data_IF_470007981576
#
_entry.id   IF_470007981576
#
_cell.length_a   1.000
_cell.length_b   1.000
_cell.length_c   1.000
_cell.angle_alpha   90.00
_cell.angle_beta   90.00
_cell.angle_gamma   90.00
#
_symmetry.space_group_name_H-M   'P 1'
#
loop_
_entity.id
_entity.type
_entity.pdbx_description
1 polymer ?
#
# COMPACT_ATOMS: atom_id res chain seq x y z
N UNK A 1 69.92 42.23 26.51
CA UNK A 1 69.03 42.00 27.25
C UNK A 1 67.64 42.00 26.98
N UNK A 2 67.39 40.89 25.29
CA UNK A 2 66.51 39.67 25.53
C UNK A 2 65.13 40.20 25.54
N UNK A 3 64.56 40.02 24.63
CA UNK A 3 63.33 39.92 24.32
C UNK A 3 62.97 38.77 23.99
N UNK A 4 62.01 37.49 24.76
CA UNK A 4 61.72 36.40 24.72
C UNK A 4 60.10 36.48 24.42
N UNK A 5 60.31 35.97 22.90
CA UNK A 5 59.04 35.37 21.99
C UNK A 5 57.98 34.43 22.55
N UNK A 6 57.03 34.33 23.26
CA UNK A 6 55.77 32.94 23.20
C UNK A 6 55.20 32.99 22.07
N UNK A 7 55.52 31.92 21.47
CA UNK A 7 54.82 31.10 20.12
C UNK A 7 53.82 29.94 21.20
N UNK A 8 52.89 30.20 20.48
CA UNK A 8 51.48 29.53 21.20
C UNK A 8 51.37 28.04 20.50
N UNK A 9 51.35 27.27 20.65
CA UNK A 9 50.78 26.04 19.42
C UNK A 9 49.10 26.04 19.10
N UNK A 10 48.93 25.93 18.10
CA UNK A 10 47.89 25.37 17.71
C UNK A 10 47.69 24.05 17.48
N UNK A 11 46.66 24.16 18.55
CA UNK A 11 45.98 22.15 18.58
C UNK A 11 45.50 22.18 17.47
N UNK A 12 45.60 21.35 16.66
CA UNK A 12 45.05 20.68 15.49
C UNK A 12 43.48 19.86 16.14
N UNK A 13 42.33 20.35 16.46
CA UNK A 13 41.21 19.32 17.00
C UNK A 13 40.61 18.02 15.70
N UNK A 14 41.14 17.01 15.67
CA UNK A 14 40.84 16.10 15.23
C UNK A 14 40.18 15.51 15.34
N UNK A 15 38.80 16.52 15.19
CA UNK A 15 37.67 15.37 15.33
C UNK A 15 37.32 14.28 14.68
N UNK A 16 37.16 13.13 15.16
CA UNK A 16 36.95 11.90 14.79
C UNK A 16 35.66 11.43 14.91
N UNK A 17 34.60 11.31 13.74
CA UNK A 17 33.34 11.37 13.39
C UNK A 17 33.41 9.76 14.04
N UNK A 18 33.04 9.30 15.16
CA UNK A 18 32.54 8.43 15.94
C UNK A 18 30.94 8.17 15.27
N UNK A 19 30.92 6.65 13.95
CA UNK A 19 29.59 6.75 13.78
C UNK A 19 28.55 6.16 14.79
N UNK A 20 27.63 7.45 15.32
CA UNK A 20 26.41 7.24 15.77
C UNK A 20 25.60 6.04 15.30
N UNK A 21 25.27 5.18 15.81
CA UNK A 21 24.33 4.49 15.38
C UNK A 21 23.11 4.51 15.90
N UNK A 22 22.59 5.17 14.83
CA UNK A 22 21.26 5.67 15.36
C UNK A 22 20.22 4.86 16.10
N UNK A 23 20.28 4.60 17.50
CA UNK A 23 19.46 3.69 18.03
C UNK A 23 17.95 4.24 18.48
N UNK A 24 17.51 5.11 17.29
CA UNK A 24 15.89 5.35 17.56
C UNK A 24 14.98 4.75 16.41
N UNK A 25 15.83 4.52 15.35
CA UNK A 25 15.06 3.80 14.60
C UNK A 25 14.63 2.28 14.76
N UNK A 26 14.02 1.92 15.02
CA UNK A 26 12.90 0.53 15.46
C UNK A 26 13.14 -0.98 14.02
N UNK A 27 14.51 -0.39 13.03
CA UNK A 27 14.75 -1.58 12.29
C UNK A 27 14.99 -2.64 12.71
N UNK A 28 15.13 -3.87 12.14
CA UNK A 28 15.34 -5.64 12.16
C UNK A 28 16.42 -5.76 10.72
N UNK A 29 17.59 -5.61 11.37
CA UNK A 29 18.63 -6.18 10.58
C UNK A 29 17.99 -7.77 9.81
N UNK A 30 18.12 -7.71 8.47
CA UNK A 30 17.84 -8.91 7.70
C UNK A 30 19.33 -9.44 6.87
N UNK A 31 19.95 -8.58 7.20
CA UNK A 31 21.73 -9.19 6.56
C UNK A 31 22.04 -10.16 8.19
N UNK A 32 22.43 -11.46 8.25
CA UNK A 32 22.71 -12.14 9.22
C UNK A 32 24.18 -12.26 9.57
N UNK A 33 24.85 -12.24 10.58
CA UNK A 33 26.30 -12.24 10.56
C UNK A 33 27.00 -13.05 10.29
N UNK A 34 26.57 -14.11 9.70
CA UNK A 34 27.30 -14.88 8.58
C UNK A 34 26.25 -15.98 7.62
N UNK A 35 27.04 -16.37 6.62
CA UNK A 35 25.81 -17.39 6.18
C UNK A 35 24.24 -16.86 5.75
N UNK A 36 23.51 -17.40 5.41
CA UNK A 36 22.17 -16.92 4.76
C UNK A 36 20.88 -17.20 5.37
N UNK A 37 20.48 -16.88 6.78
CA UNK A 37 20.09 -17.18 7.59
C UNK A 37 18.81 -16.21 7.45
N UNK A 38 17.86 -16.63 7.73
CA UNK A 38 16.55 -15.99 7.39
C UNK A 38 15.92 -16.16 5.78
N UNK A 39 16.84 -16.36 5.30
CA UNK A 39 16.85 -16.26 3.48
C UNK A 39 16.82 -17.41 2.79
N UNK A 40 16.40 -17.88 1.85
CA UNK A 40 16.14 -18.97 1.08
C UNK A 40 16.19 -18.78 -0.77
N UNK A 41 16.92 -19.65 -1.56
CA UNK A 41 16.50 -19.51 -3.02
C UNK A 41 14.73 -19.32 -3.28
N UNK A 42 14.90 -18.39 -4.38
CA UNK A 42 13.56 -18.47 -4.88
C UNK A 42 13.74 -18.07 -6.25
N UNK A 43 13.27 -19.00 -7.41
CA UNK A 43 12.74 -17.94 -8.95
C UNK A 43 12.30 -16.84 -8.74
N UNK A 44 12.13 -16.14 -9.88
CA UNK A 44 11.17 -15.63 -10.63
C UNK A 44 10.03 -16.57 -10.61
N UNK A 45 8.78 -16.29 -9.70
CA UNK A 45 7.49 -17.50 -9.84
C UNK A 45 6.75 -16.86 -8.90
N UNK A 46 5.45 -16.71 -9.91
CA UNK A 46 3.96 -16.13 -8.60
C UNK A 46 4.08 -16.22 -7.33
N UNK A 47 3.62 -15.88 -6.87
CA UNK A 47 3.76 -16.08 -5.11
C UNK A 47 2.52 -17.09 -4.98
N UNK A 48 1.59 -17.52 -5.78
CA UNK A 48 0.63 -18.56 -5.73
C UNK A 48 1.00 -19.86 -5.86
N UNK A 49 1.79 -19.84 -6.88
CA UNK A 49 2.13 -21.29 -6.94
C UNK A 49 3.83 -21.92 -6.01
N UNK A 50 3.80 -21.09 -5.00
CA UNK A 50 5.08 -21.34 -4.25
C UNK A 50 4.67 -22.64 -3.41
N UNK A 51 3.09 -22.81 -3.13
CA UNK A 51 3.02 -24.13 -1.85
C UNK A 51 3.09 -25.30 -3.17
N UNK A 52 3.06 -25.21 -4.27
CA UNK A 52 2.96 -26.56 -5.28
C UNK A 52 4.46 -26.85 -5.70
N UNK A 53 5.47 -26.26 -5.28
CA UNK A 53 6.96 -26.53 -5.31
C UNK A 53 7.29 -28.02 -4.30
N UNK A 54 8.07 -29.07 -5.33
CA UNK A 54 8.13 -30.04 -4.71
C UNK A 54 9.45 -29.50 -4.18
N UNK A 55 10.28 -30.83 -2.88
CA UNK A 55 11.09 -30.66 -2.41
C UNK A 55 12.33 -31.06 -3.14
N UNK A 56 12.14 -31.61 -4.05
CA UNK A 56 13.32 -31.87 -5.32
C UNK A 56 13.91 -30.65 -5.66
N UNK A 57 12.71 -29.77 -5.91
CA UNK A 57 13.18 -28.18 -6.48
C UNK A 57 13.57 -27.13 -5.30
N UNK A 58 12.94 -27.75 -4.61
CA UNK A 58 13.34 -26.81 -2.90
C UNK A 58 14.69 -27.10 -2.93
N UNK A 59 15.30 -28.37 -3.04
CA UNK A 59 16.19 -28.43 -2.37
C UNK A 59 17.71 -28.22 -3.77
N UNK A 60 17.07 -27.90 -4.76
CA UNK A 60 17.76 -27.68 -6.27
C UNK A 60 18.46 -26.06 -5.78
N UNK A 61 17.46 -25.64 -5.66
CA UNK A 61 16.99 -24.27 -5.31
C UNK A 61 17.67 -23.70 -4.23
N UNK A 62 17.81 -24.41 -3.43
CA UNK A 62 18.97 -24.07 -2.08
C UNK A 62 20.74 -24.16 -2.10
N UNK A 63 20.58 -25.94 -3.42
CA UNK A 63 21.76 -25.86 -3.59
C UNK A 63 22.52 -24.41 -4.57
N UNK A 64 21.48 -24.27 -5.58
CA UNK A 64 22.30 -22.98 -6.23
C UNK A 64 22.27 -21.77 -5.42
N UNK A 65 21.34 -21.80 -4.87
CA UNK A 65 21.82 -20.59 -3.40
C UNK A 65 23.27 -20.61 -3.18
N UNK A 66 23.37 -21.59 -1.87
CA UNK A 66 24.46 -21.89 -1.99
C UNK A 66 25.65 -21.79 -2.40
N UNK A 67 25.82 -21.88 -3.61
CA UNK A 67 26.83 -21.69 -5.04
C UNK A 67 26.88 -20.30 -5.25
N UNK A 68 26.05 -19.28 -5.53
CA UNK A 68 25.70 -18.43 -6.16
C UNK A 68 25.52 -17.16 -5.47
N UNK A 69 25.71 -17.29 -3.98
CA UNK A 69 25.43 -16.15 -2.95
C UNK A 69 26.45 -16.62 -1.76
N UNK A 70 26.46 -15.89 -1.16
CA UNK A 70 27.76 -15.81 -0.13
C UNK A 70 27.48 -14.65 0.71
N UNK A 71 27.92 -14.75 1.80
CA UNK A 71 27.59 -13.20 3.07
C UNK A 71 29.47 -13.26 3.44
N UNK A 72 29.94 -12.02 2.96
CA UNK A 72 30.97 -11.64 3.71
C UNK A 72 31.04 -10.53 4.65
N UNK A 73 31.09 -10.22 6.01
CA UNK A 73 31.49 -9.22 6.84
C UNK A 73 29.97 -8.31 6.43
N UNK A 74 28.89 -8.97 6.65
CA UNK A 74 27.63 -8.38 6.73
C UNK A 74 27.56 -7.77 5.15
N UNK A 75 27.71 -8.30 4.08
CA UNK A 75 27.75 -7.89 2.94
C UNK A 75 27.37 -9.34 1.99
N UNK A 76 25.79 -9.23 1.45
CA UNK A 76 25.02 -10.03 0.84
C UNK A 76 25.84 -10.33 -0.54
N UNK A 77 26.61 -10.80 -1.27
CA UNK A 77 27.16 -11.14 -2.52
C UNK A 77 26.42 -12.11 -3.56
N UNK A 78 25.90 -11.18 -4.77
CA UNK A 78 25.60 -12.88 -6.01
C UNK A 78 26.35 -12.14 -7.23
N UNK A 79 26.68 -13.66 -7.89
CA UNK A 79 27.75 -13.65 -8.96
C UNK A 79 27.09 -13.15 -10.25
N UNK A 80 25.43 -12.72 -10.24
CA UNK A 80 24.86 -12.90 -11.39
C UNK A 80 24.11 -14.27 -11.94
N UNK A 81 23.91 -15.25 -11.30
CA UNK A 81 23.48 -16.21 -11.51
C UNK A 81 22.62 -16.86 -9.96
N UNK A 82 22.12 -18.15 -10.08
CA UNK A 82 20.96 -18.83 -9.37
C UNK A 82 19.76 -17.81 -9.17
N UNK A 83 19.18 -18.51 -7.85
CA UNK A 83 17.88 -18.03 -7.64
C UNK A 83 18.05 -16.62 -6.84
N UNK A 84 16.57 -15.75 -6.66
CA UNK A 84 16.72 -14.54 -5.81
C UNK A 84 16.62 -14.95 -4.50
N UNK A 85 17.02 -14.00 -4.14
CA UNK A 85 17.85 -14.18 -2.22
C UNK A 85 16.08 -13.71 -1.15
N UNK A 86 15.56 -14.83 -0.58
CA UNK A 86 13.74 -14.52 -0.59
C UNK A 86 14.08 -14.59 0.77
N UNK A 87 13.37 -13.66 1.59
CA UNK A 87 13.43 -14.00 2.92
C UNK A 87 12.29 -14.93 3.86
N UNK A 88 12.77 -15.46 4.77
CA UNK A 88 11.71 -16.73 5.22
C UNK A 88 10.11 -16.00 5.22
N UNK A 89 10.57 -14.67 6.19
CA UNK A 89 9.52 -14.10 6.85
C UNK A 89 9.03 -13.51 5.50
N UNK A 90 7.62 -13.12 5.76
CA UNK A 90 6.60 -12.36 4.77
C UNK A 90 6.17 -10.86 5.35
N UNK A 91 6.29 -9.90 4.80
CA UNK A 91 5.69 -8.78 5.53
C UNK A 91 4.44 -8.22 4.93
N UNK A 92 3.88 -7.41 5.91
CA UNK A 92 2.37 -6.67 5.48
C UNK A 92 2.90 -5.37 4.92
N UNK A 93 2.84 -4.45 5.70
CA UNK A 93 3.21 -3.27 5.74
C UNK A 93 4.35 -2.90 6.63
N UNK A 94 5.41 -1.75 5.89
CA UNK A 94 6.41 -1.91 6.31
C UNK A 94 7.36 -0.69 5.87
N UNK A 95 8.32 0.06 6.29
CA UNK A 95 9.29 0.71 5.37
C UNK A 95 10.63 -0.38 5.68
N UNK A 96 11.53 0.10 4.63
CA UNK A 96 12.71 -1.41 3.92
C UNK A 96 13.50 -0.32 3.67
N UNK A 97 15.01 -0.31 4.67
CA UNK A 97 16.22 -0.09 3.59
C UNK A 97 17.09 -1.03 3.40
N UNK A 98 18.04 -0.40 2.44
CA UNK A 98 19.14 -1.23 2.04
C UNK A 98 20.20 -0.27 1.29
N UNK A 99 21.37 -1.06 1.09
CA UNK A 99 22.06 -0.89 0.03
C UNK A 99 22.30 -1.56 -0.60
N UNK A 100 22.99 -0.66 -2.42
CA UNK A 100 22.92 -2.13 -3.21
C UNK A 100 24.51 -1.37 -3.77
N UNK A 101 25.44 -2.06 -4.57
CA UNK A 101 26.49 -1.71 -5.65
C UNK A 101 26.43 -2.81 -6.42
N UNK A 102 26.66 -2.49 -7.82
CA UNK A 102 26.23 -3.05 -8.69
C UNK A 102 27.42 -2.67 -9.87
N UNK A 103 27.92 -3.84 -10.78
CA UNK A 103 28.75 -3.39 -12.29
C UNK A 103 27.73 -3.18 -13.01
N UNK A 104 28.77 -2.36 -14.54
CA UNK A 104 27.99 -2.11 -15.43
C UNK A 104 27.50 -3.60 -16.34
N UNK A 105 26.72 -3.33 -17.03
CA UNK A 105 25.45 -3.90 -18.10
C UNK A 105 24.58 -5.29 -17.06
N UNK A 106 24.87 -4.98 -15.78
CA UNK A 106 23.90 -6.19 -14.57
C UNK A 106 23.13 -5.02 -14.63
N UNK A 107 22.00 -6.51 -14.58
CA UNK A 107 20.08 -5.44 -13.94
C UNK A 107 20.03 -6.35 -12.59
N UNK A 108 18.93 -5.92 -11.96
CA UNK A 108 18.38 -6.44 -10.46
C UNK A 108 17.46 -5.31 -10.13
N UNK A 109 16.71 -5.68 -9.27
CA UNK A 109 15.44 -5.21 -8.67
C UNK A 109 14.91 -5.94 -7.07
N UNK A 110 14.69 -5.03 -6.47
CA UNK A 110 13.73 -5.51 -5.44
C UNK A 110 12.70 -5.70 -5.49
N UNK A 111 11.76 -7.18 -5.08
CA UNK A 111 10.63 -7.41 -5.17
C UNK A 111 10.03 -6.94 -3.72
N UNK A 112 8.89 -6.45 -4.05
CA UNK A 112 8.35 -6.73 -2.68
C UNK A 112 6.88 -7.47 -2.67
N UNK A 113 6.83 -7.99 -1.66
CA UNK A 113 6.01 -8.67 -1.45
C UNK A 113 5.58 -9.86 -2.74
N UNK A 114 7.20 -10.66 -2.98
CA UNK A 114 7.79 -11.29 -4.14
C UNK A 114 6.47 -11.14 -5.32
N UNK A 115 6.46 -9.58 -5.63
CA UNK A 115 6.38 -9.06 -6.64
C UNK A 115 7.00 -7.97 -7.45
N UNK A 116 7.49 -8.04 -8.87
CA UNK A 116 8.69 -7.62 -8.99
C UNK A 116 8.68 -6.23 -9.34
N UNK A 117 9.03 -5.45 -9.04
CA UNK A 117 9.23 -3.84 -8.92
C UNK A 117 9.92 -2.51 -8.93
N UNK A 118 10.93 -2.31 -7.73
CA UNK A 118 12.05 -1.56 -7.71
C UNK A 118 13.07 -1.68 -8.29
N UNK A 119 13.08 -1.39 -9.68
CA UNK A 119 13.99 -1.69 -10.80
C UNK A 119 15.10 -1.15 -10.49
N UNK A 120 16.89 -1.99 -10.89
CA UNK A 120 17.98 -1.43 -10.86
C UNK A 120 18.31 -1.66 -12.13
N UNK A 121 18.68 -0.74 -13.17
CA UNK A 121 18.97 -0.57 -14.19
C UNK A 121 20.43 -0.35 -14.20
N UNK A 122 21.34 -0.59 -15.26
CA UNK A 122 22.41 0.18 -16.29
C UNK A 122 22.08 1.16 -17.11
N UNK A 123 21.82 2.29 -16.22
CA UNK A 123 21.53 3.41 -17.18
C UNK A 123 22.27 4.32 -17.67
N UNK A 124 23.66 3.47 -18.30
CA UNK A 124 24.14 3.61 -19.40
C UNK A 124 23.82 2.71 -20.99
N UNK A 125 23.24 1.48 -20.63
CA UNK A 125 23.01 0.74 -21.57
C UNK A 125 21.78 1.41 -22.47
N UNK A 126 22.59 1.65 -23.73
CA UNK A 126 21.67 2.28 -24.43
C UNK A 126 20.59 1.10 -25.21
N UNK A 127 20.93 0.04 -25.40
CA UNK A 127 20.42 -1.20 -25.48
C UNK A 127 18.63 -1.16 -25.18
N UNK A 128 18.81 -1.19 -23.30
CA UNK A 128 17.53 -0.57 -22.38
C UNK A 128 16.86 1.07 -23.10
N UNK A 129 17.36 2.15 -23.31
CA UNK A 129 16.56 2.97 -23.44
C UNK A 129 14.88 2.95 -23.69
N UNK A 130 14.95 2.06 -24.47
CA UNK A 130 13.67 1.57 -25.09
C UNK A 130 12.34 1.86 -23.72
N UNK A 131 13.29 0.64 -22.75
CA UNK A 131 12.54 0.61 -21.75
C UNK A 131 12.83 1.15 -20.10
N UNK A 132 13.28 2.89 -20.79
CA UNK A 132 13.11 3.57 -19.93
C UNK A 132 14.77 3.25 -18.87
N UNK A 133 15.86 2.80 -18.98
CA UNK A 133 16.98 2.86 -17.96
C UNK A 133 17.55 3.80 -18.24
N UNK A 134 17.63 4.36 -19.25
CA UNK A 134 18.37 6.01 -19.00
C UNK A 134 17.52 7.04 -18.75
N UNK A 135 16.01 6.63 -17.65
CA UNK A 135 15.36 7.90 -16.64
C UNK A 135 15.89 7.25 -15.43
N UNK A 136 16.48 6.44 -15.38
CA UNK A 136 17.25 5.91 -13.96
C UNK A 136 16.50 4.85 -13.39
N UNK A 137 16.97 4.64 -12.03
CA UNK A 137 16.49 3.37 -11.03
C UNK A 137 15.57 3.83 -10.00
N UNK A 138 15.01 2.72 -9.47
CA UNK A 138 13.76 2.99 -8.29
C UNK A 138 12.13 3.29 -8.54
N UNK A 139 12.19 3.26 -9.87
CA UNK A 139 11.02 3.21 -9.95
C UNK A 139 10.04 1.82 -9.99
N UNK A 140 8.94 1.75 -10.13
CA UNK A 140 8.22 0.41 -10.35
C UNK A 140 7.61 0.56 -11.61
N UNK A 141 8.78 -0.51 -12.33
CA UNK A 141 8.53 -0.88 -13.72
C UNK A 141 7.94 -1.34 -14.30
N UNK A 142 6.95 -2.29 -13.50
CA UNK A 142 6.25 -3.27 -13.93
C UNK A 142 4.90 -2.54 -13.99
N UNK A 143 4.64 -0.98 -13.32
CA UNK A 143 3.07 -0.63 -13.80
C UNK A 143 2.85 -0.75 -14.89
N UNK A 144 1.53 0.60 -15.46
CA UNK A 144 1.17 0.30 -16.74
C UNK A 144 1.57 1.52 -17.15
N UNK A 145 2.07 1.34 -18.51
CA UNK A 145 2.39 2.95 -19.01
C UNK A 145 1.80 4.41 -18.72
N UNK A 146 2.50 5.35 -18.25
CA UNK A 146 1.87 6.08 -17.90
C UNK A 146 0.89 6.53 -16.46
N UNK A 147 1.53 5.24 -15.44
CA UNK A 147 0.80 4.79 -14.43
C UNK A 147 2.05 5.97 -13.14
N UNK A 148 1.70 6.51 -12.26
CA UNK A 148 2.15 6.99 -11.14
C UNK A 148 3.16 5.91 -10.64
N UNK A 149 4.83 6.36 -10.35
CA UNK A 149 5.80 5.56 -10.40
C UNK A 149 6.71 4.44 -11.39
N UNK A 150 5.85 4.62 -12.73
CA UNK A 150 6.33 3.41 -13.62
C UNK A 150 8.04 4.05 -14.42
N UNK A 151 7.79 5.46 -14.24
CA UNK A 151 8.90 6.02 -14.63
C UNK A 151 9.62 6.94 -13.48
N UNK A 152 10.76 6.73 -13.02
CA UNK A 152 11.25 7.84 -11.49
C UNK A 152 11.22 9.41 -11.92
N UNK A 153 10.77 9.71 -10.84
CA UNK A 153 10.79 11.31 -11.02
C UNK A 153 11.83 12.32 -11.14
N UNK A 154 12.91 11.29 -11.01
CA UNK A 154 14.63 11.69 -11.26
C UNK A 154 15.54 10.85 -10.86
N UNK A 155 16.70 10.73 -12.08
CA UNK A 155 17.57 10.22 -11.97
C UNK A 155 18.48 10.47 -10.86
N UNK A 156 18.54 9.49 -9.61
CA UNK A 156 19.18 9.33 -8.47
C UNK A 156 20.30 8.70 -8.43
N UNK A 157 20.58 7.67 -9.64
CA UNK A 157 21.73 6.70 -9.89
C UNK A 157 23.12 7.38 -9.49
N UNK A 158 23.96 6.65 -8.72
CA UNK A 158 25.50 6.56 -8.52
C UNK A 158 26.03 5.58 -9.51
N UNK A 159 27.41 6.16 -9.87
CA UNK A 159 28.38 5.57 -11.01
C UNK A 159 28.50 4.26 -10.29
N UNK A 160 29.08 3.51 -11.17
CA UNK A 160 29.01 1.73 -11.25
C UNK A 160 30.32 1.43 -9.65
N UNK A 161 30.07 0.74 -9.06
CA UNK A 161 31.34 0.51 -7.98
C UNK A 161 30.79 1.55 -6.63
N UNK A 162 29.84 2.12 -6.78
CA UNK A 162 29.18 2.69 -5.78
C UNK A 162 28.14 2.58 -4.80
N UNK A 163 28.02 2.77 -3.45
CA UNK A 163 26.96 2.08 -2.85
C UNK A 163 25.57 3.25 -3.01
N UNK A 164 24.74 2.79 -3.69
CA UNK A 164 23.23 3.47 -3.50
C UNK A 164 22.66 2.83 -2.32
N UNK A 165 21.88 3.52 -2.02
CA UNK A 165 20.99 4.13 -0.54
C UNK A 165 19.39 3.92 -1.44
N UNK A 166 18.84 2.84 -0.53
CA UNK A 166 17.18 2.75 -0.87
C UNK A 166 16.51 2.55 0.08
N UNK A 167 15.06 3.28 -0.13
CA UNK A 167 14.29 3.35 1.15
C UNK A 167 12.93 3.30 0.72
N UNK A 168 12.40 2.46 0.88
CA UNK A 168 10.76 1.96 0.89
C UNK A 168 9.95 2.27 1.84
N UNK A 169 8.91 2.82 1.41
CA UNK A 169 7.80 2.73 2.30
C UNK A 169 6.52 2.36 1.96
N UNK A 170 5.73 1.09 2.19
CA UNK A 170 5.16 0.35 1.44
C UNK A 170 4.03 0.06 2.61
N UNK A 171 2.37 0.93 2.21
CA UNK A 171 1.17 0.99 3.25
C UNK A 171 0.33 0.30 1.88
N UNK A 172 -0.59 -0.69 2.35
CA UNK A 172 -1.17 -1.46 1.00
C UNK A 172 -0.54 -1.71 -0.24
N UNK A 173 -0.65 -1.28 -1.26
CA UNK A 173 -0.16 -0.96 -2.33
C UNK A 173 0.34 0.60 -2.61
N UNK A 174 0.04 1.07 -2.14
CA UNK A 174 0.99 2.66 -1.80
C UNK A 174 2.45 2.45 -1.58
N UNK A 175 2.88 2.96 -2.29
CA UNK A 175 4.78 2.98 -2.70
C UNK A 175 5.64 4.20 -2.64
N UNK A 176 5.91 4.61 -1.99
CA UNK A 176 7.02 5.78 -1.82
C UNK A 176 8.78 4.71 -2.16
N UNK A 177 9.46 5.61 -2.96
CA UNK A 177 11.10 5.04 -3.21
C UNK A 177 11.65 6.14 -2.85
N UNK A 178 12.76 6.02 -2.00
CA UNK A 178 14.04 6.98 -2.10
C UNK A 178 15.06 6.54 -2.79
N UNK A 179 15.84 7.34 -3.90
CA UNK A 179 16.68 6.62 -4.24
C UNK A 179 18.38 7.21 -3.96
N UNK A 180 19.24 7.36 -3.30
CA UNK A 180 20.22 8.09 -2.59
C UNK A 180 19.61 9.34 -2.08
N UNK A 181 18.57 9.61 -0.91
CA UNK A 181 18.19 10.43 -0.48
C UNK A 181 17.06 11.24 -1.32
N UNK A 182 16.89 10.77 -2.71
CA UNK A 182 15.85 11.30 -3.61
C UNK A 182 14.85 10.98 -3.57
N UNK A 183 13.40 11.38 -4.17
CA UNK A 183 12.00 11.27 -3.95
C UNK A 183 12.37 10.50 -5.31
N UNK A 184 12.17 9.31 -5.46
CA UNK A 184 12.14 9.04 -6.83
C UNK A 184 10.60 8.29 -7.41
N UNK A 185 10.01 7.77 -6.42
CA UNK A 185 8.37 7.30 -6.71
C UNK A 185 7.65 7.89 -5.20
N UNK A 186 6.81 8.57 -5.97
CA UNK A 186 5.92 9.10 -4.43
C UNK A 186 4.24 8.66 -4.26
N UNK A 187 3.96 7.82 -3.31
CA UNK A 187 2.85 7.30 -3.17
C UNK A 187 1.94 6.85 -4.21
N UNK A 188 2.58 6.04 -5.04
CA UNK A 188 2.34 5.76 -6.21
C UNK A 188 1.46 3.68 -5.74
N UNK A 189 0.40 3.70 -6.73
CA UNK A 189 0.06 2.38 -6.20
C UNK A 189 0.69 1.36 -6.98
N UNK A 190 1.31 0.21 -6.45
CA UNK A 190 2.03 -0.71 -7.21
C UNK A 190 1.32 -2.09 -7.56
N UNK A 191 1.15 -1.84 -9.03
CA UNK A 191 0.08 -3.09 -9.99
C UNK A 191 0.91 -4.40 -9.63
N UNK A 192 -0.24 -5.02 -9.11
CA UNK A 192 0.15 -6.71 -9.10
C UNK A 192 0.36 -7.21 -10.56
N UNK A 193 1.62 -7.33 -11.06
CA UNK A 193 2.39 -7.85 -12.18
C UNK A 193 2.08 -8.95 -12.30
N UNK A 194 1.34 -10.01 -11.36
CA UNK A 194 1.17 -11.43 -11.64
C UNK A 194 -0.47 -11.29 -12.24
N UNK A 195 -1.14 -10.73 -11.99
CA UNK A 195 -2.49 -10.52 -12.23
C UNK A 195 -3.33 -8.94 -12.14
N UNK A 196 -2.94 -7.94 -12.78
CA UNK A 196 -3.67 -6.42 -12.73
C UNK A 196 -5.06 -6.19 -12.86
N UNK A 197 -5.47 -7.38 -12.55
CA UNK A 197 -7.46 -7.25 -11.92
C UNK A 197 -7.36 -7.48 -10.64
N UNK A 198 -6.28 -7.86 -10.21
CA UNK A 198 -6.46 -7.90 -8.51
C UNK A 198 -5.65 -7.03 -7.73
N UNK A 199 -6.15 -6.87 -6.69
CA UNK A 199 -4.99 -6.39 -5.36
C UNK A 199 -3.27 -6.64 -5.84
N UNK A 200 -2.71 -5.81 -5.54
CA UNK A 200 -1.25 -6.62 -4.73
C UNK A 200 -2.10 -7.67 -3.45
N UNK A 201 -0.72 -8.77 -3.61
CA UNK A 201 -0.94 -9.51 -2.41
C UNK A 201 -0.64 -8.59 -1.06
N UNK A 202 -1.52 -8.89 -0.20
CA UNK A 202 -1.61 -8.22 1.29
C UNK A 202 -0.28 -8.23 2.26
N UNK A 203 0.33 -9.77 1.82
CA UNK A 203 1.67 -10.27 2.64
C UNK A 203 2.93 -10.91 1.52
N UNK A 204 4.02 -10.80 1.63
CA UNK A 204 5.16 -11.21 0.88
C UNK A 204 6.41 -11.46 1.29
N UNK A 205 7.31 -12.20 1.15
CA UNK A 205 8.10 -11.58 1.36
C UNK A 205 9.05 -10.83 0.67
N UNK A 206 10.66 -10.15 0.74
CA UNK A 206 11.67 -9.53 0.59
C UNK A 206 11.87 -10.09 -0.55
N UNK A 207 12.79 -10.07 -1.80
CA UNK A 207 13.80 -11.02 -2.81
C UNK A 207 14.54 -10.08 -2.99
N UNK A 208 15.87 -10.33 -3.36
CA UNK A 208 16.91 -9.14 -3.92
C UNK A 208 17.12 -10.18 -5.13
N UNK A 209 16.63 -9.32 -6.70
CA UNK A 209 17.18 -10.16 -7.51
C UNK A 209 18.25 -10.31 -7.99
N UNK A 210 18.31 -11.54 -9.10
CA UNK A 210 19.74 -11.47 -9.26
C UNK A 210 19.42 -11.88 -11.15
N UNK A 211 19.83 -10.97 -11.70
CA UNK A 211 20.43 -11.29 -13.55
C UNK A 211 21.49 -10.66 -14.28
N UNK A 212 22.21 -11.69 -14.50
CA UNK A 212 23.36 -11.32 -15.91
C UNK A 212 24.72 -10.55 -15.58
N UNK A 213 24.69 -9.73 -13.68
CA UNK A 213 25.64 -9.34 -13.16
C UNK A 213 25.96 -9.44 -11.98
N UNK A 214 27.47 -9.20 -11.28
CA UNK A 214 27.40 -9.33 -9.89
C UNK A 214 26.50 -8.23 -9.05
N UNK A 215 25.94 -8.48 -8.26
CA UNK A 215 25.15 -7.42 -7.21
C UNK A 215 25.58 -7.39 -5.67
N UNK A 216 25.52 -6.91 -4.96
CA UNK A 216 26.01 -6.71 -3.56
C UNK A 216 25.23 -6.18 -3.09
N UNK A 217 24.68 -6.34 -1.55
CA UNK A 217 23.70 -5.77 -0.65
C UNK A 217 23.88 -5.87 0.86
N UNK A 218 23.70 -4.78 1.70
CA UNK A 218 24.32 -4.66 2.67
C UNK A 218 23.33 -3.65 3.44
N UNK A 219 22.83 -3.54 5.06
CA UNK A 219 22.98 -2.55 5.31
C UNK A 219 20.80 -2.85 5.41
N UNK A 220 20.47 -4.45 4.99
CA UNK A 220 19.13 -4.55 4.74
C UNK A 220 18.29 -4.31 5.60
N UNK A 221 17.27 -3.97 6.12
CA UNK A 221 16.76 -3.65 7.46
C UNK A 221 15.25 -3.28 7.04
N UNK A 222 14.22 -4.16 8.22
CA UNK A 222 12.92 -3.43 7.86
C UNK A 222 12.60 -3.14 9.03
N UNK A 223 11.12 -2.43 8.90
CA UNK A 223 10.68 -2.28 10.11
C UNK A 223 9.15 -1.95 9.32
N UNK A 224 8.11 -2.77 10.43
CA UNK A 224 6.92 -3.01 10.05
C UNK A 224 6.13 -2.05 10.79
N UNK A 225 5.44 -1.60 10.08
CA UNK A 225 4.44 -0.33 9.63
C UNK A 225 3.22 -0.59 10.70
N UNK A 226 2.60 -0.08 11.52
CA UNK A 226 1.56 -0.79 12.48
C UNK A 226 0.09 0.20 11.74
N UNK A 227 -1.11 -0.42 12.60
CA UNK A 227 -2.70 0.06 11.58
C UNK A 227 -2.40 1.61 12.10
N UNK A 228 -2.33 2.04 13.06
CA UNK A 228 -2.89 3.72 13.26
C UNK A 228 -1.27 4.25 12.45
N UNK A 229 -0.15 3.96 12.80
CA UNK A 229 1.13 4.68 11.57
C UNK A 229 0.61 4.59 10.13
N UNK A 230 -0.10 3.44 9.63
CA UNK A 230 -0.47 3.04 8.12
C UNK A 230 -1.79 3.74 7.93
N UNK A 231 -2.54 4.37 8.62
CA UNK A 231 -3.32 5.32 8.73
C UNK A 231 -2.98 6.76 8.67
N UNK A 232 -1.84 6.87 9.36
CA UNK A 232 -1.93 8.63 9.07
C UNK A 232 -1.06 8.75 8.04
N UNK A 233 -0.20 7.89 7.82
CA UNK A 233 0.62 7.70 6.01
C UNK A 233 -0.05 7.89 4.96
N UNK A 234 -1.58 7.19 4.87
CA UNK A 234 -2.22 7.33 3.82
C UNK A 234 -2.95 8.75 3.68
N UNK A 235 -3.63 8.82 5.33
CA UNK A 235 -4.10 10.27 5.55
C UNK A 235 -3.81 11.60 5.31
N UNK A 236 -2.22 11.06 5.11
CA UNK A 236 -1.16 12.54 4.96
C UNK A 236 -1.10 12.82 3.31
N UNK A 237 -1.09 11.92 2.56
CA UNK A 237 -1.23 12.26 0.99
C UNK A 237 -1.90 12.86 0.57
N UNK A 238 -2.27 14.16 -0.63
CA UNK A 238 -3.21 13.90 -1.80
C UNK A 238 -4.47 14.54 -0.60
N UNK A 239 -4.26 15.29 -0.02
CA UNK A 239 -5.37 16.13 0.99
C UNK A 239 -5.81 17.51 0.29
N UNK A 240 -5.19 17.76 -0.89
CA UNK A 240 -5.23 19.21 -1.50
C UNK A 240 -6.96 19.32 -1.74
N UNK A 241 -7.86 19.86 -1.79
CA UNK A 241 -8.85 19.96 -1.26
C UNK A 241 -10.02 19.59 -1.01
N UNK A 242 -9.71 18.47 0.05
CA UNK A 242 -10.52 17.96 0.98
C UNK A 242 -11.43 18.70 2.15
N UNK A 243 -12.61 18.55 1.55
CA UNK A 243 -13.20 19.30 2.49
C UNK A 243 -13.65 18.44 3.97
N UNK A 244 -13.78 19.03 5.18
CA UNK A 244 -14.23 17.71 6.44
C UNK A 244 -16.00 17.65 6.38
N UNK A 245 -16.32 16.85 6.10
CA UNK A 245 -18.02 16.99 6.04
C UNK A 245 -18.45 16.84 7.88
N UNK A 246 -17.68 16.28 8.51
CA UNK A 246 -17.88 16.18 10.08
C UNK A 246 -17.16 16.78 10.84
N UNK A 247 -17.84 17.52 12.11
CA UNK A 247 -16.68 18.45 12.56
C UNK A 247 -16.41 17.64 14.38
N UNK A 248 -16.21 16.47 14.34
CA UNK A 248 -15.69 15.72 15.71
C UNK A 248 -17.08 16.10 16.94
N UNK A 249 -17.63 16.90 16.78
CA UNK A 249 -18.81 17.04 17.71
C UNK A 249 -20.73 17.17 17.66
N UNK A 250 -21.04 17.24 16.47
CA UNK A 250 -22.38 17.13 16.33
C UNK A 250 -22.56 16.66 14.84
N UNK A 251 -23.54 15.93 14.75
CA UNK A 251 -24.45 15.82 13.48
C UNK A 251 -24.74 17.25 12.65
N UNK A 252 -24.31 18.30 12.81
CA UNK A 252 -24.89 19.41 11.96
C UNK A 252 -24.08 19.53 10.69
N UNK A 253 -24.94 19.54 9.68
CA UNK A 253 -24.85 19.27 8.10
C UNK A 253 -25.42 17.77 7.83
N UNK A 254 -25.66 17.28 8.76
CA UNK A 254 -26.11 15.53 8.10
C UNK A 254 -28.05 15.63 8.34
N UNK A 255 -28.53 14.64 7.79
CA UNK A 255 -29.89 14.45 7.50
C UNK A 255 -30.59 12.94 7.69
N UNK A 256 -31.75 12.92 8.23
CA UNK A 256 -32.26 11.93 8.01
C UNK A 256 -32.15 10.97 9.02
N UNK A 257 -31.78 9.63 9.36
CA UNK A 257 -31.73 8.89 11.04
C UNK A 257 -31.17 9.39 12.14
N UNK A 258 -31.06 11.42 12.04
CA UNK A 258 -30.03 11.72 13.17
C UNK A 258 -30.39 11.13 14.82
N UNK A 259 -31.31 10.84 14.61
CA UNK A 259 -31.99 10.08 16.36
C UNK A 259 -31.24 8.81 16.47
N UNK A 260 -30.51 8.08 15.19
CA UNK A 260 -30.34 6.76 15.39
C UNK A 260 -28.98 6.74 15.41
N UNK A 261 -27.71 8.13 15.66
CA UNK A 261 -27.08 8.39 15.64
C UNK A 261 -26.35 9.08 16.74
N UNK A 262 -25.17 8.86 17.25
CA UNK A 262 -24.69 9.68 18.15
C UNK A 262 -22.86 10.08 17.81
N UNK A 263 -23.06 10.93 18.62
CA UNK A 263 -21.11 11.07 18.48
C UNK A 263 -20.90 10.96 20.14
N UNK A 264 -19.52 10.56 19.51
CA UNK A 264 -19.06 9.72 21.20
C UNK A 264 -17.64 9.85 20.31
N UNK A 265 -16.92 10.06 21.42
CA UNK A 265 -15.45 10.43 21.46
C UNK A 265 -14.79 10.74 20.04
N UNK A 266 -15.70 11.96 19.20
CA UNK A 266 -15.08 12.79 17.83
C UNK A 266 -15.31 11.66 16.91
N UNK A 267 -16.06 10.57 16.90
CA UNK A 267 -16.88 9.68 16.03
C UNK A 267 -18.36 9.70 16.02
N UNK A 268 -18.97 9.46 14.57
CA UNK A 268 -20.38 8.99 14.37
C UNK A 268 -20.45 7.91 14.43
N UNK A 269 -21.78 7.48 15.68
CA UNK A 269 -21.54 6.09 15.69
C UNK A 269 -23.31 5.71 15.70
N UNK A 270 -23.85 4.29 14.90
CA UNK A 270 -24.82 4.00 14.89
C UNK A 270 -25.57 3.63 16.47
N UNK A 271 -26.27 3.86 17.14
CA UNK A 271 -27.02 3.66 18.30
C UNK A 271 -26.79 1.64 18.04
N UNK A 272 -26.41 1.21 19.18
CA UNK A 272 -26.61 -0.31 19.02
C UNK A 272 -28.05 -0.74 18.98
N UNK A 273 -28.87 -1.75 17.60
CA UNK A 273 -29.79 -1.87 17.45
C UNK A 273 -30.89 -0.98 16.90
N UNK A 274 -30.19 0.12 16.43
CA UNK A 274 -31.25 1.12 15.80
C UNK A 274 -30.47 1.02 14.11
N UNK A 275 -30.89 2.49 12.97
CA UNK A 275 -30.88 2.17 11.69
C UNK A 275 -30.82 3.11 11.00
N UNK A 276 -30.90 2.62 9.60
CA UNK A 276 -31.08 3.87 8.47
C UNK A 276 -30.52 4.81 8.15
N UNK A 277 -30.63 5.43 7.46
CA UNK A 277 -29.28 5.74 6.27
C UNK A 277 -29.08 7.43 6.97
N UNK A 278 -28.45 7.86 7.61
CA UNK A 278 -27.46 9.16 8.28
C UNK A 278 -26.86 9.36 6.65
N UNK A 279 -27.33 11.03 6.01
CA UNK A 279 -26.67 11.52 4.96
C UNK A 279 -26.58 12.73 5.23
N UNK A 280 -25.38 13.72 4.40
CA UNK A 280 -24.92 14.92 3.99
C UNK A 280 -26.28 15.92 3.82
N UNK A 281 -25.93 16.87 3.85
CA UNK A 281 -27.01 18.27 4.03
C UNK A 281 -26.70 18.47 2.40
N UNK A 282 -25.48 18.29 1.96
CA UNK A 282 -24.62 18.76 0.63
C UNK A 282 -25.10 17.92 -0.78
N UNK A 283 -25.24 17.77 -1.66
CA UNK A 283 -25.32 16.63 -2.65
C UNK A 283 -24.20 16.82 -3.94
N UNK A 284 -23.37 15.64 -4.16
CA UNK A 284 -22.03 15.75 -5.13
C UNK A 284 -22.14 15.04 -6.18
N UNK A 285 -21.66 15.38 -7.18
CA UNK A 285 -21.70 14.74 -8.93
C UNK A 285 -20.82 13.69 -8.38
N UNK A 286 -19.28 14.15 -9.53
CA UNK A 286 -18.46 13.38 -9.27
C UNK A 286 -17.56 13.74 -7.64
N UNK A 287 -17.07 12.76 -7.41
CA UNK A 287 -16.07 12.92 -6.02
C UNK A 287 -15.17 12.60 -5.16
N UNK A 288 -14.30 12.09 -4.46
CA UNK A 288 -13.91 11.55 -3.48
C UNK A 288 -14.40 11.65 -2.17
N UNK A 289 -14.12 10.55 -1.64
CA UNK A 289 -14.68 10.66 0.01
C UNK A 289 -13.53 9.69 0.96
N UNK A 290 -12.82 10.47 2.13
CA UNK A 290 -12.49 9.84 3.03
C UNK A 290 -12.61 9.33 4.36
N UNK A 291 -12.41 8.49 4.75
CA UNK A 291 -13.37 7.99 5.86
C UNK A 291 -12.65 6.99 6.54
N UNK A 292 -12.34 7.43 7.97
CA UNK A 292 -12.03 6.04 8.69
C UNK A 292 -12.91 5.64 9.45
N UNK A 293 -12.85 4.50 9.52
CA UNK A 293 -14.06 3.42 9.68
C UNK A 293 -13.53 2.24 10.90
N UNK A 294 -14.59 1.96 12.11
CA UNK A 294 -14.51 0.75 12.62
C UNK A 294 -15.29 -0.29 13.00
N UNK A 295 -14.82 -1.77 12.90
CA UNK A 295 -16.14 -2.53 12.99
C UNK A 295 -16.66 -3.07 14.25
N UNK A 296 -17.63 -3.22 14.74
CA UNK A 296 -17.60 -4.20 15.89
C UNK A 296 -17.73 -5.58 15.31
N UNK A 297 -17.68 -6.54 16.43
CA UNK A 297 -17.91 -8.13 15.90
C UNK A 297 -19.08 -8.53 15.25
N UNK A 298 -19.42 -8.71 14.14
CA UNK A 298 -20.66 -9.05 13.31
C UNK A 298 -21.38 -7.94 13.02
N UNK A 299 -20.20 -6.14 12.47
CA UNK A 299 -20.89 -5.55 11.89
C UNK A 299 -21.47 -5.09 10.49
N UNK A 300 -22.43 -4.39 10.65
CA UNK A 300 -23.04 -4.14 9.35
C UNK A 300 -23.68 -2.74 9.48
N UNK A 301 -22.90 -1.74 8.29
CA UNK A 301 -23.53 -0.66 7.93
C UNK A 301 -23.04 -0.49 6.11
N UNK A 302 -22.85 0.56 5.90
CA UNK A 302 -22.69 0.95 4.15
C UNK A 302 -22.66 2.45 4.04
N UNK A 303 -21.42 2.63 3.04
CA UNK A 303 -21.79 4.18 2.58
C UNK A 303 -23.01 4.27 1.48
N UNK A 304 -23.62 5.04 1.85
CA UNK A 304 -24.73 5.36 0.47
C UNK A 304 -23.89 6.63 -0.08
N UNK A 305 -23.73 6.13 -1.85
CA UNK A 305 -23.14 6.97 -2.60
C UNK A 305 -24.19 7.52 -3.77
N UNK A 306 -24.14 8.85 -4.09
CA UNK A 306 -25.24 9.84 -4.69
C UNK A 306 -26.37 9.25 -4.13
N UNK A 307 -26.87 8.83 -2.88
CA UNK A 307 -28.54 8.68 -2.47
C UNK A 307 -29.63 10.16 -2.70
N UNK A 308 -30.29 9.71 -3.16
CA UNK A 308 -31.28 11.00 -3.54
C UNK A 308 -32.37 11.16 -2.06
N UNK A 309 -31.80 10.90 -1.11
CA UNK A 309 -32.31 11.68 0.11
C UNK A 309 -33.87 10.83 0.86
N UNK A 310 -34.34 9.35 0.40
CA UNK A 310 -35.20 8.85 0.33
C UNK A 310 -35.19 7.65 -0.01
N UNK A 311 -36.35 6.68 0.33
CA UNK A 311 -35.84 5.34 -0.11
C UNK A 311 -34.99 4.66 0.16
N UNK A 312 -34.53 3.31 -0.23
CA UNK A 312 -33.30 2.27 0.71
C UNK A 312 -32.02 2.70 -0.18
N UNK A 313 -31.14 3.36 0.65
CA UNK A 313 -29.72 3.65 -0.02
C UNK A 313 -29.11 2.58 -0.72
N UNK A 314 -29.47 1.18 -0.74
CA UNK A 314 -29.11 0.36 -0.94
C UNK A 314 -29.49 0.35 -2.79
N UNK A 315 -30.63 0.73 -2.65
CA UNK A 315 -30.64 0.37 -4.05
C UNK A 315 -31.56 2.08 -5.04
N UNK A 316 -31.68 2.96 -4.31
CA UNK A 316 -32.21 4.26 -4.48
C UNK A 316 -30.96 5.37 -4.47
N UNK A 317 -29.84 5.18 -4.13
CA UNK A 317 -28.61 5.99 -4.68
C UNK A 317 -27.69 5.04 -6.24
N UNK A 318 -26.46 5.34 -6.28
CA UNK A 318 -26.35 4.79 -7.42
C UNK A 318 -25.32 3.50 -7.01
N UNK A 319 -25.39 3.53 -5.37
CA UNK A 319 -25.11 2.27 -5.12
C UNK A 319 -24.90 2.38 -3.48
N UNK A 320 -24.92 1.11 -2.81
CA UNK A 320 -24.65 1.40 -1.16
C UNK A 320 -22.68 0.42 -1.40
N UNK A 321 -21.71 1.04 -0.75
CA UNK A 321 -20.40 0.82 -0.60
C UNK A 321 -20.55 -0.15 0.75
N UNK A 322 -20.19 -1.25 0.58
CA UNK A 322 -20.69 -2.53 1.84
C UNK A 322 -19.59 -2.17 3.10
N UNK A 323 -19.97 -1.91 4.32
CA UNK A 323 -19.31 -1.81 5.54
C UNK A 323 -19.54 -2.59 6.44
N UNK A 324 -18.95 -4.42 6.25
CA UNK A 324 -18.99 -5.33 7.22
C UNK A 324 -17.94 -6.10 7.83
N UNK A 325 -18.13 -6.60 9.02
CA UNK A 325 -16.96 -7.97 9.32
C UNK A 325 -17.27 -9.03 8.43
N UNK A 326 -16.41 -9.56 7.46
CA UNK A 326 -16.91 -10.58 6.72
C UNK A 326 -16.40 -11.75 7.27
N UNK A 327 -15.67 -11.28 8.90
CA UNK A 327 -15.21 -12.85 9.16
C UNK A 327 -16.11 -12.92 10.12
N UNK A 328 -17.17 -12.79 10.64
CA UNK A 328 -18.54 -13.04 11.34
C UNK A 328 -19.50 -14.38 10.76
N UNK A 329 -19.48 -15.23 11.51
CA UNK A 329 -20.47 -16.42 11.41
C UNK A 329 -21.55 -16.21 10.65
N UNK A 330 -22.45 -15.23 10.79
CA UNK A 330 -23.60 -15.29 10.32
C UNK A 330 -23.23 -14.46 8.54
N UNK A 331 -22.42 -14.53 8.46
CA UNK A 331 -22.30 -14.05 6.82
C UNK A 331 -20.90 -14.66 6.38
N UNK A 332 -20.94 -16.08 6.23
CA UNK A 332 -20.31 -16.67 5.76
C UNK A 332 -20.70 -17.23 4.60
N UNK A 333 -21.77 -17.03 4.03
CA UNK A 333 -22.52 -17.78 3.24
C UNK A 333 -23.29 -16.66 2.15
N UNK A 334 -23.03 -15.85 2.39
CA UNK A 334 -23.20 -14.45 1.68
C UNK A 334 -22.85 -14.54 -0.13
N UNK A 335 -23.66 -13.93 -0.98
CA UNK A 335 -22.98 -13.51 -2.13
C UNK A 335 -21.73 -12.67 -2.27
N UNK A 336 -20.73 -12.75 -3.16
CA UNK A 336 -19.88 -12.18 -3.27
C UNK A 336 -19.96 -10.49 -2.77
N UNK A 337 -21.27 -10.33 -3.85
CA UNK A 337 -21.36 -8.32 -3.99
C UNK A 337 -21.83 -8.01 -2.47
N UNK A 338 -22.16 -8.79 -1.68
CA UNK A 338 -22.51 -8.66 -0.47
C UNK A 338 -21.86 -8.33 0.34
N UNK A 339 -20.16 -8.76 0.40
CA UNK A 339 -18.86 -8.32 1.64
C UNK A 339 -18.44 -7.23 1.21
N UNK A 340 -17.70 -6.79 2.56
CA UNK A 340 -17.08 -5.12 2.03
C UNK A 340 -16.18 -5.05 0.91
N UNK A 341 -16.52 -3.48 0.88
CA UNK A 341 -16.08 -2.30 -0.36
C UNK A 341 -16.77 -3.19 -1.58
N UNK A 342 -17.82 -4.16 -1.34
CA UNK A 342 -18.58 -4.37 -2.90
C UNK A 342 -19.35 -3.29 -3.19
N UNK A 343 -19.73 -2.67 -4.05
CA UNK A 343 -20.50 -2.20 -5.05
C UNK A 343 -21.92 -2.83 -4.63
N UNK A 344 -22.75 -3.12 -3.62
CA UNK A 344 -23.82 -3.83 -3.11
C UNK A 344 -24.67 -4.55 -4.22
N UNK A 345 -25.11 -5.76 -4.42
CA UNK A 345 -25.68 -6.31 -5.35
C UNK A 345 -25.24 -6.25 -7.23
N UNK A 346 -24.00 -5.23 -7.39
CA UNK A 346 -24.01 -5.12 -8.66
C UNK A 346 -22.16 -5.13 -8.57
N UNK A 347 -21.35 -5.52 -8.29
CA UNK A 347 -19.89 -5.81 -8.34
C UNK A 347 -19.54 -6.14 -7.23
N UNK A 348 -18.43 -7.00 -6.69
CA UNK A 348 -17.93 -7.86 -5.63
C UNK A 348 -16.22 -7.02 -5.65
N UNK A 349 -15.92 -6.88 -4.45
CA UNK A 349 -14.49 -6.21 -3.81
C UNK A 349 -13.52 -7.53 -3.63
N UNK A 350 -12.53 -7.17 -3.67
CA UNK A 350 -11.53 -8.16 -3.27
C UNK A 350 -11.71 -7.96 -2.16
N UNK A 351 -11.49 -9.16 -1.80
CA UNK A 351 -11.65 -9.54 0.13
C UNK A 351 -10.36 -9.87 0.61
N UNK A 352 -10.28 -9.84 2.28
CA UNK A 352 -8.97 -9.84 2.70
C UNK A 352 -7.92 -8.40 2.93
N UNK A 353 -8.65 -7.65 2.58
CA UNK A 353 -7.83 -6.33 3.26
C UNK A 353 -8.27 -5.50 4.63
N UNK A 354 -9.45 -6.01 5.13
CA UNK A 354 -9.61 -5.32 6.31
C UNK A 354 -8.84 -5.70 7.44
N UNK A 355 -8.71 -5.18 7.81
CA UNK A 355 -8.04 -5.22 9.42
C UNK A 355 -8.80 -5.94 10.22
N UNK A 356 -8.36 -6.01 11.57
CA UNK A 356 -9.14 -6.99 12.68
C UNK A 356 -10.06 -5.74 13.22
N UNK A 357 -11.54 -6.70 13.59
CA UNK A 357 -12.21 -6.30 14.19
C UNK A 357 -11.94 -5.43 15.57
N UNK A 358 -12.54 -4.58 15.47
CA UNK A 358 -11.98 -3.14 16.12
C UNK A 358 -11.04 -2.33 15.98
N UNK A 359 -9.75 -2.81 14.71
CA UNK A 359 -8.97 -1.99 14.35
C UNK A 359 -9.71 -1.09 13.45
N UNK A 360 -9.03 0.67 13.13
CA UNK A 360 -9.49 1.25 12.26
C UNK A 360 -8.85 1.17 11.20
N UNK A 361 -9.78 1.32 9.83
CA UNK A 361 -9.81 1.26 8.37
C UNK A 361 -9.72 2.60 7.90
N UNK A 362 -8.78 2.92 7.17
CA UNK A 362 -8.51 4.05 6.18
C UNK A 362 -9.36 3.39 5.01
N UNK A 363 -10.35 4.42 4.53
CA UNK A 363 -11.12 3.98 2.86
C UNK A 363 -11.23 4.98 1.96
N UNK A 364 -10.49 5.18 1.24
CA UNK A 364 -10.41 5.94 -0.02
C UNK A 364 -11.94 5.54 -1.03
N UNK A 365 -12.97 6.32 -1.32
CA UNK A 365 -13.83 6.10 -2.59
C UNK A 365 -13.84 6.88 -3.24
N UNK A 366 -13.69 6.77 -4.82
CA UNK A 366 -13.46 7.87 -5.74
C UNK A 366 -14.68 7.31 -6.69
N UNK A 367 -15.48 8.15 -6.85
CA UNK A 367 -17.16 8.26 -7.89
C UNK A 367 -16.66 9.20 -8.73
N UNK A 368 -16.64 8.72 -10.39
CA UNK A 368 -16.15 9.81 -10.86
C UNK A 368 -17.19 9.00 -12.85
N UNK A 369 -18.22 9.96 -12.59
CA UNK A 369 -18.82 9.23 -13.77
C UNK A 369 -19.76 8.04 -13.53
N UNK A 370 -19.78 7.26 -14.28
CA UNK A 370 -20.59 5.77 -13.37
C UNK A 370 -18.92 5.01 -12.98
N UNK A 371 -17.72 5.38 -12.93
CA UNK A 371 -17.00 4.65 -12.60
C UNK A 371 -16.99 4.75 -11.09
N UNK A 372 -16.66 3.82 -9.69
CA UNK A 372 -16.64 3.75 -8.41
C UNK A 372 -15.28 2.99 -8.28
N UNK A 373 -14.44 3.58 -7.65
CA UNK A 373 -13.04 2.55 -7.37
C UNK A 373 -12.80 3.51 -5.51
N UNK A 374 -13.12 1.50 -4.79
CA UNK A 374 -12.29 1.85 -3.51
C UNK A 374 -11.09 1.16 -3.49
N UNK A 375 -10.55 2.12 -2.60
CA UNK A 375 -9.51 1.71 -1.96
C UNK A 375 -9.48 1.91 -0.39
N UNK A 376 -8.83 0.25 0.05
CA UNK A 376 -9.30 0.12 1.37
C UNK A 376 -7.53 0.04 2.10
N UNK A 377 -7.11 0.38 2.56
CA UNK A 377 -6.09 0.29 3.61
C UNK A 377 -4.45 0.62 2.74
N UNK A 378 -4.89 1.12 1.76
CA UNK A 378 -4.08 1.79 0.20
C UNK A 378 -3.97 0.49 -0.71
N UNK A 379 -5.28 -0.41 -0.53
CA UNK A 379 -5.38 -1.42 -1.40
C UNK A 379 -6.66 -1.18 -2.38
N UNK A 380 -6.58 -0.98 -3.99
CA UNK A 380 -7.51 -0.84 -4.94
C UNK A 380 -8.41 -2.06 -4.78
N UNK A 381 -9.58 -2.52 -3.84
CA UNK A 381 -10.15 -3.68 -3.63
C UNK A 381 -10.89 -3.86 -4.30
N UNK A 382 -11.84 -2.52 -5.51
CA UNK A 382 -12.69 -2.77 -6.56
C UNK A 382 -12.31 -1.40 -7.61
N UNK A 383 -12.37 -2.09 -8.63
CA UNK A 383 -12.76 -0.74 -9.81
C UNK A 383 -13.62 -1.38 -10.58
N UNK A 384 -15.03 -0.25 -10.86
CA UNK A 384 -16.00 -1.20 -11.80
C UNK A 384 -16.60 0.12 -12.16
N UNK A 385 -17.39 0.09 -13.34
CA UNK A 385 -18.32 0.95 -14.22
C UNK A 385 -19.82 0.62 -14.06
N UNK A 386 -20.32 0.90 -13.33
CA UNK A 386 -21.80 0.50 -12.44
C UNK A 386 -22.85 0.71 -13.66
N UNK A 387 -22.40 1.74 -14.56
CA UNK A 387 -23.27 1.38 -15.88
C UNK A 387 -23.77 0.19 -17.02
N UNK A 388 -21.97 -0.23 -17.31
CA UNK A 388 -21.88 -1.54 -17.68
C UNK A 388 -22.12 -2.72 -17.26
N UNK A 389 -22.92 -3.09 -15.69
CA UNK A 389 -23.21 -3.91 -15.16
C UNK A 389 -24.44 -4.64 -15.23
N UNK A 390 -24.64 -5.86 -16.19
CA UNK A 390 -25.78 -6.52 -16.73
C UNK A 390 -25.82 -7.94 -15.82
N UNK A 391 -25.28 -8.09 -14.55
CA UNK A 391 -25.43 -9.24 -14.18
C UNK A 391 -25.86 -8.32 -12.45
N UNK A 392 -26.99 -8.97 -11.64
CA UNK A 392 -27.39 -8.46 -10.88
C UNK A 392 -27.91 -9.65 -9.80
N UNK A 393 -27.60 -9.49 -8.41
CA UNK A 393 -27.90 -9.99 -7.42
C UNK A 393 -29.34 -10.20 -7.47
N UNK A 394 -30.62 -8.95 -7.39
CA UNK A 394 -31.69 -8.95 -7.69
C UNK A 394 -32.78 -9.56 -8.34
N UNK A 395 -31.83 -10.23 -9.78
CA UNK A 395 -32.18 -10.33 -11.35
C UNK A 395 -32.94 -9.26 -12.07
N UNK A 396 -32.61 -7.78 -11.70
CA UNK A 396 -33.40 -6.92 -11.83
C UNK A 396 -32.31 -5.47 -12.18
N UNK A 397 -32.22 -4.69 -13.22
CA UNK A 397 -31.58 -3.70 -12.54
C UNK A 397 -31.49 -2.75 -12.09
N UNK A 398 -30.44 -2.47 -11.15
CA UNK A 398 -29.89 -1.94 -10.48
C UNK A 398 -30.59 0.16 -10.35
N UNK A 399 -31.48 -0.14 -9.76
CA UNK A 399 -32.58 1.58 -10.22
C UNK A 399 -31.89 2.78 -9.73
N UNK A 400 -31.13 2.95 -8.97
CA UNK A 400 -30.21 4.17 -9.05
C UNK A 400 -28.99 4.38 -9.83
N UNK A 401 -28.63 3.40 -10.52
CA UNK A 401 -27.17 3.24 -11.23
C UNK A 401 -26.66 4.21 -11.90
N UNK A 402 -27.61 4.94 -12.52
CA UNK A 402 -27.46 5.91 -13.34
C UNK A 402 -27.50 7.49 -13.38
N UNK A 403 -27.32 8.05 -11.68
CA UNK A 403 -27.60 8.79 -10.96
C UNK A 403 -26.30 9.54 -10.62
N UNK A 404 -26.34 10.91 -11.24
CA UNK A 404 -25.40 11.43 -11.49
C UNK A 404 -24.92 12.19 -10.57
N UNK A 405 -25.76 12.90 -9.30
CA UNK A 405 -25.65 13.74 -8.43
C UNK A 405 -26.27 12.94 -7.51
N UNK A 406 -26.37 13.12 -5.86
CA UNK A 406 -26.78 12.92 -4.36
C UNK A 406 -25.81 12.58 -3.29
N UNK A 407 -26.60 12.61 -2.63
CA UNK A 407 -25.85 12.67 -0.85
C UNK A 407 -24.91 11.67 -1.06
N UNK A 408 -23.76 11.87 0.23
CA UNK A 408 -23.05 10.88 0.61
C UNK A 408 -23.34 10.34 1.75
N UNK A 409 -23.30 9.06 2.29
CA UNK A 409 -24.27 9.00 3.73
C UNK A 409 -23.65 7.68 4.15
N UNK A 410 -24.17 6.99 5.47
CA UNK A 410 -24.45 5.49 6.02
C UNK A 410 -25.27 4.94 5.80
N UNK A 411 -25.60 3.64 5.53
CA UNK A 411 -26.82 2.91 5.68
C UNK A 411 -26.71 1.74 6.60
N UNK A 412 -27.08 2.33 8.21
CA UNK A 412 -27.01 1.61 8.80
C UNK A 412 -27.95 0.54 9.19
N UNK A 413 -27.32 -0.64 9.46
CA UNK A 413 -28.02 -1.83 9.80
C UNK A 413 -27.73 -2.84 11.21
N UNK A 414 -27.97 -2.00 12.64
CA UNK A 414 -28.21 -2.41 13.98
C UNK A 414 -27.26 -2.46 14.54
N UNK A 415 -26.31 -2.21 13.92
CA UNK A 415 -24.41 -2.54 14.51
C UNK A 415 -23.85 -1.33 14.80
N UNK A 416 -22.95 -0.88 15.96
CA UNK A 416 -22.26 0.50 16.32
C UNK A 416 -21.04 0.53 15.68
N UNK A 417 -21.64 0.36 14.01
CA UNK A 417 -20.23 0.49 13.75
C UNK A 417 -19.39 2.30 14.24
N UNK A 418 -18.21 2.66 13.82
CA UNK A 418 -18.30 4.00 14.12
C UNK A 418 -17.04 4.49 12.92
N UNK A 419 -17.33 5.95 12.64
CA UNK A 419 -16.76 6.68 11.88
C UNK A 419 -16.22 7.92 12.22
N UNK A 420 -15.11 7.98 11.54
CA UNK A 420 -14.47 9.47 11.71
C UNK A 420 -13.60 9.98 10.50
N UNK A 421 -13.00 11.37 10.77
CA UNK A 421 -12.09 11.92 9.73
C UNK A 421 -12.67 11.73 8.30
N UNK A 422 -13.67 11.96 8.66
CA UNK A 422 -14.69 11.90 6.98
C UNK A 422 -14.64 13.22 6.30
N UNK A 423 -13.79 13.48 5.05
CA UNK A 423 -13.57 13.72 4.13
C UNK A 423 -14.20 14.39 2.12
N UNK A 424 -14.46 15.36 2.25
CA UNK A 424 -15.03 15.06 0.39
C UNK A 424 -14.67 15.78 0.10
N UNK A 425 -14.29 15.71 -1.38
CA UNK A 425 -13.24 16.33 -2.64
C UNK A 425 -14.04 16.31 -3.60
N UNK A 426 -15.12 17.52 -4.12
CA UNK A 426 -16.04 17.43 -5.38
C UNK A 426 -14.97 17.19 -6.39
N UNK A 427 -15.11 16.68 -7.64
CA UNK A 427 -13.70 16.50 -8.94
C UNK A 427 -14.33 17.31 -10.30
#
# INVERSE_FOLDING_TARGET
MQRSAFIVPLLALVCTFANAQDTTSNFTSLVPESGLEGWHGRPHLDPRKYADVDAEKLAQWKQETEAHWSNKDGVLINDGHGPYLTTDKEYTDYELKLEYRTVAKADSGIYLRGTPQVQIWDTTDESKFKLGANLGSGALWNNSAGAPGKDPLVKADKPFGEWNSVRVIQVGQRTTVYLNDQLVVDNALMENYWDRSQPLFRSGPIQLQTHGGEILWRDVAIREIGADEANQILASHGNEGFESVFDGKSLKGWKGAVDNYEVVDGMIRCKPKHGGTLFTDKTYGDFKVRVMFRLPPGGNNGLAIRYPGEGNPAYSGTTELQVLDNTAEKYAKLDARQYHGSAYGMAAAARGFLRDVGQWNFQEVTVKGPTITVELNGNKILETDVSKVTEFMADTPHPGRELSKGHFGFAGHNDPVEFKEISILPL
#
